data_IF_510246331158
#
_entry.id   IF_510246331158
#
_cell.length_a   1.000
_cell.length_b   1.000
_cell.length_c   1.000
_cell.angle_alpha   90.00
_cell.angle_beta   90.00
_cell.angle_gamma   90.00
#
_symmetry.space_group_name_H-M   'P 1'
#
loop_
_entity.id
_entity.type
_entity.pdbx_description
1 polymer ?
#
# COMPACT_ATOMS: atom_id res chain seq x y z
N UNK A 1 21.44 -5.68 -1.94
CA UNK A 1 21.24 -5.29 -0.28
C UNK A 1 20.82 -3.88 -0.40
N UNK A 2 20.13 -3.77 0.93
CA UNK A 2 19.17 -2.50 0.91
C UNK A 2 19.61 -1.40 1.77
N UNK A 3 19.74 -0.26 1.12
CA UNK A 3 19.99 0.53 1.77
C UNK A 3 18.92 1.63 1.78
N UNK A 4 19.70 2.84 2.69
CA UNK A 4 18.21 4.06 2.65
C UNK A 4 19.01 4.62 2.30
N UNK A 5 20.15 5.45 2.14
CA UNK A 5 20.81 6.68 0.88
C UNK A 5 21.66 6.08 -0.29
N UNK A 6 21.39 6.56 -1.09
CA UNK A 6 21.88 6.41 -2.33
C UNK A 6 23.80 6.79 -2.17
N UNK A 7 24.34 7.36 -1.21
CA UNK A 7 25.54 7.84 -0.59
C UNK A 7 26.29 6.51 -0.01
N UNK A 8 25.43 5.29 0.61
CA UNK A 8 26.19 4.14 0.71
C UNK A 8 26.61 3.22 -0.47
N UNK A 9 25.51 3.42 -2.14
CA UNK A 9 26.00 2.83 -3.15
C UNK A 9 26.96 3.36 -3.80
N UNK A 10 27.71 2.11 -3.98
CA UNK A 10 28.87 2.22 -4.77
C UNK A 10 28.87 2.91 -6.04
N UNK A 11 29.71 3.84 -6.69
CA UNK A 11 29.63 4.53 -8.27
C UNK A 11 29.85 3.00 -9.08
N UNK A 12 29.28 3.29 -10.15
CA UNK A 12 28.93 2.08 -11.02
C UNK A 12 27.84 0.87 -11.04
N UNK A 13 27.67 1.17 -9.17
CA UNK A 13 26.73 0.27 -9.27
C UNK A 13 25.14 0.07 -9.96
N UNK A 14 24.14 -0.69 -9.75
CA UNK A 14 23.18 -0.95 -10.15
C UNK A 14 21.91 -0.61 -9.00
N UNK A 15 21.18 0.75 -9.07
CA UNK A 15 20.58 0.89 -7.75
C UNK A 15 19.16 0.50 -8.94
N UNK A 16 18.23 0.22 -7.43
CA UNK A 16 16.96 -0.51 -7.88
C UNK A 16 15.89 0.83 -7.21
N UNK A 17 14.95 1.23 -7.04
CA UNK A 17 13.70 2.44 -6.93
C UNK A 17 12.66 1.21 -6.08
N UNK A 18 12.39 1.59 -5.12
CA UNK A 18 11.66 0.59 -3.94
C UNK A 18 9.95 0.45 -5.23
N UNK A 19 8.97 -0.31 -4.57
CA UNK A 19 7.67 0.09 -5.38
C UNK A 19 6.78 1.17 -5.05
N UNK A 20 7.56 1.15 -3.89
CA UNK A 20 6.75 2.56 -3.15
C UNK A 20 7.11 4.15 -4.08
N UNK A 21 8.23 4.37 -4.73
CA UNK A 21 8.49 5.48 -5.50
C UNK A 21 9.30 6.41 -4.72
N UNK A 22 10.12 7.09 -5.16
CA UNK A 22 10.66 7.75 -4.31
C UNK A 22 10.39 9.38 -4.91
N UNK A 23 11.21 10.53 -4.25
CA UNK A 23 10.90 12.08 -4.48
C UNK A 23 11.55 12.14 -5.64
N UNK A 24 11.54 13.23 -6.17
CA UNK A 24 12.45 14.07 -7.03
C UNK A 24 13.61 14.27 -6.91
N UNK A 25 14.14 14.55 -5.39
CA UNK A 25 15.36 15.18 -5.03
C UNK A 25 16.18 13.59 -5.15
N UNK A 26 15.78 12.45 -4.68
CA UNK A 26 16.60 11.12 -4.90
C UNK A 26 16.50 10.72 -6.39
N UNK A 27 15.60 11.00 -7.26
CA UNK A 27 15.71 10.54 -8.62
C UNK A 27 17.10 11.91 -9.24
N UNK A 28 16.98 13.03 -9.02
CA UNK A 28 18.20 13.87 -9.41
C UNK A 28 19.30 13.07 -8.85
N UNK A 29 19.58 13.55 -7.49
CA UNK A 29 20.84 12.80 -6.97
C UNK A 29 21.39 11.28 -7.76
N UNK A 30 20.28 10.47 -7.73
CA UNK A 30 20.62 8.79 -8.89
C UNK A 30 21.13 9.77 -10.06
N UNK A 31 20.46 10.35 -10.32
CA UNK A 31 21.09 10.66 -12.05
C UNK A 31 22.14 11.49 -12.52
N UNK A 32 23.01 12.18 -10.89
CA UNK A 32 23.87 13.30 -11.70
C UNK A 32 25.03 12.26 -10.45
N UNK A 33 24.93 11.03 -10.56
CA UNK A 33 25.97 9.70 -10.20
C UNK A 33 25.94 9.05 -11.13
N UNK A 34 27.19 8.17 -11.37
CA UNK A 34 27.33 7.18 -12.28
C UNK A 34 26.76 5.74 -12.38
N UNK A 35 25.33 5.74 -11.74
CA UNK A 35 24.52 4.95 -11.48
C UNK A 35 23.90 4.14 -12.35
N UNK A 36 23.50 2.88 -12.53
CA UNK A 36 22.83 2.31 -13.63
C UNK A 36 21.28 2.37 -12.58
N UNK A 37 20.42 2.99 -12.83
CA UNK A 37 18.88 2.94 -12.28
C UNK A 37 18.17 2.11 -12.82
N UNK A 38 17.24 1.44 -11.96
CA UNK A 38 16.05 0.80 -12.75
C UNK A 38 14.88 0.97 -11.34
N UNK A 39 13.97 1.57 -12.43
CA UNK A 39 12.56 2.08 -10.88
C UNK A 39 11.82 0.99 -10.85
N UNK A 40 11.43 0.48 -9.56
CA UNK A 40 10.60 -0.60 -9.72
C UNK A 40 9.22 -0.08 -9.19
N UNK A 41 8.87 1.22 -9.31
CA UNK A 41 8.12 2.30 -8.58
C UNK A 41 6.65 1.40 -9.06
N UNK A 42 5.76 1.02 -8.22
CA UNK A 42 4.21 0.36 -9.15
C UNK A 42 3.65 1.50 -9.77
N UNK A 43 3.49 1.34 -11.04
CA UNK A 43 2.37 2.00 -11.72
C UNK A 43 1.22 2.94 -11.08
N UNK A 44 0.95 2.08 -10.26
CA UNK A 44 -0.70 3.05 -9.64
C UNK A 44 0.17 3.91 -9.03
N UNK A 45 1.45 4.18 -7.84
CA UNK A 45 1.96 5.25 -7.55
C UNK A 45 2.58 5.82 -8.19
N UNK A 46 2.98 5.39 -9.54
CA UNK A 46 3.31 6.84 -10.30
C UNK A 46 2.34 7.65 -10.99
N UNK A 47 0.68 6.98 -11.32
CA UNK A 47 -0.16 7.82 -11.20
C UNK A 47 -0.24 8.58 -10.37
N UNK A 48 -0.32 8.53 -9.11
CA UNK A 48 -0.59 9.31 -7.91
C UNK A 48 0.89 10.57 -7.96
N UNK A 49 1.87 10.31 -8.50
CA UNK A 49 2.97 11.42 -8.62
C UNK A 49 2.63 12.11 -9.45
N UNK A 50 2.17 11.66 -10.83
CA UNK A 50 1.49 12.28 -11.73
C UNK A 50 0.54 13.10 -11.85
N UNK A 51 -0.66 12.77 -10.64
CA UNK A 51 -1.54 13.53 -10.43
C UNK A 51 -1.57 14.80 -9.77
N UNK A 52 -0.37 14.62 -8.65
CA UNK A 52 0.42 15.76 -7.50
C UNK A 52 1.03 16.75 -8.84
N UNK A 53 1.95 16.39 -9.43
CA UNK A 53 2.45 17.11 -10.60
C UNK A 53 1.38 17.97 -11.89
N UNK A 54 0.51 16.94 -11.85
CA UNK A 54 -0.80 17.69 -13.18
C UNK A 54 -1.52 19.07 -11.82
N UNK A 55 -2.35 18.49 -10.32
CA UNK A 55 -3.17 19.72 -9.92
C UNK A 55 -1.83 20.80 -9.39
N UNK A 56 -0.69 20.66 -9.13
CA UNK A 56 0.56 21.25 -8.32
C UNK A 56 0.69 22.74 -9.85
N UNK A 57 1.13 22.04 -11.21
CA UNK A 57 0.67 22.49 -12.69
C UNK A 57 -0.31 23.41 -12.99
N UNK A 58 -1.41 22.64 -12.34
CA UNK A 58 -3.07 23.57 -13.27
C UNK A 58 -3.24 25.22 -11.85
N UNK A 59 -1.79 24.92 -10.56
CA UNK A 59 -1.77 26.37 -9.60
C UNK A 59 -2.73 25.34 -8.33
N UNK A 60 -3.15 24.57 -8.54
CA UNK A 60 -3.79 24.07 -6.86
C UNK A 60 -2.85 23.54 -5.91
N UNK A 61 -3.22 23.84 -4.54
CA UNK A 61 -2.57 23.07 -3.88
C UNK A 61 -2.84 21.77 -3.96
N UNK A 62 -2.07 20.51 -2.95
CA UNK A 62 -2.87 19.34 -2.79
C UNK A 62 -2.70 18.70 -1.17
N UNK A 63 -3.82 18.22 -0.66
CA UNK A 63 -3.79 17.42 0.16
C UNK A 63 -3.21 16.12 -0.12
N UNK A 64 -2.45 15.44 0.12
CA UNK A 64 -2.34 14.17 0.93
C UNK A 64 -2.81 13.58 1.93
N UNK A 65 -3.72 12.60 1.81
CA UNK A 65 -4.07 11.61 2.57
C UNK A 65 -3.25 10.11 2.58
N UNK A 66 -2.34 10.12 4.26
CA UNK A 66 -1.39 8.92 3.95
C UNK A 66 -0.85 8.86 5.28
N UNK A 67 -0.21 8.47 5.53
CA UNK A 67 0.95 8.35 6.54
C UNK A 67 1.90 8.49 6.87
N UNK A 68 2.31 9.83 7.64
CA UNK A 68 3.30 9.98 7.72
C UNK A 68 4.89 8.95 8.26
N UNK A 69 5.58 9.32 7.23
CA UNK A 69 6.90 8.50 7.44
C UNK A 69 7.39 7.31 6.32
N UNK A 70 5.54 7.24 6.02
CA UNK A 70 5.91 6.01 4.67
C UNK A 70 6.38 6.10 3.34
N UNK A 71 7.29 5.15 2.93
CA UNK A 71 7.88 5.37 1.88
C UNK A 71 7.10 6.44 0.87
N UNK A 72 6.28 5.55 0.35
CA UNK A 72 5.47 5.84 -0.43
C UNK A 72 4.68 7.69 -0.24
N UNK A 73 4.10 7.97 0.67
CA UNK A 73 3.86 9.33 1.41
C UNK A 73 5.31 10.44 0.82
N UNK A 74 6.39 10.09 1.59
CA UNK A 74 7.86 10.61 1.16
C UNK A 74 8.12 10.74 0.20
N UNK A 75 7.51 10.10 -0.73
CA UNK A 75 7.66 9.86 -2.32
C UNK A 75 7.12 10.66 -3.01
N UNK A 76 5.55 10.96 -2.85
CA UNK A 76 4.71 11.23 -3.06
C UNK A 76 4.64 12.55 -2.88
N UNK A 77 4.76 13.32 -1.38
CA UNK A 77 5.49 15.10 -1.26
C UNK A 77 6.45 15.05 -1.70
N UNK A 78 7.30 14.38 -2.09
CA UNK A 78 8.77 15.09 -2.39
C UNK A 78 8.33 15.26 -4.30
N UNK A 79 7.25 15.15 -4.98
CA UNK A 79 6.72 15.32 -6.17
C UNK A 79 6.54 16.68 -6.42
N UNK A 80 6.65 17.38 -5.62
CA UNK A 80 7.02 18.88 -5.36
C UNK A 80 7.66 19.63 -4.12
N UNK A 81 8.39 20.89 -4.43
CA UNK A 81 8.82 21.39 -3.57
C UNK A 81 7.81 22.13 -2.45
N UNK A 82 6.70 22.67 -2.80
CA UNK A 82 5.51 22.71 -2.21
C UNK A 82 4.43 22.59 -2.25
N UNK A 83 3.43 23.59 -1.21
CA UNK A 83 1.74 23.41 -1.81
C UNK A 83 1.43 21.64 -1.82
N UNK A 84 1.96 20.76 -0.99
CA UNK A 84 1.82 19.69 -1.07
C UNK A 84 1.55 19.45 0.75
N UNK A 85 0.17 18.99 1.02
CA UNK A 85 -0.46 19.09 2.75
C UNK A 85 -0.49 17.33 2.77
N UNK A 86 0.30 17.07 4.08
CA UNK A 86 0.13 15.54 4.53
C UNK A 86 -1.34 15.55 5.51
N UNK A 87 -2.45 14.98 5.47
CA UNK A 87 -3.09 14.95 6.80
C UNK A 87 -3.49 13.04 6.82
N UNK A 88 -3.73 12.49 8.03
CA UNK A 88 -3.82 11.30 8.30
C UNK A 88 -5.21 10.90 8.70
N UNK A 89 -5.86 12.15 9.47
CA UNK A 89 -6.93 12.21 10.14
C UNK A 89 -8.19 13.20 9.48
N UNK A 90 -9.63 12.99 10.29
CA UNK A 90 -10.41 13.79 10.14
C UNK A 90 -10.21 15.07 11.02
N UNK A 91 -9.68 15.07 12.48
CA UNK A 91 -9.02 16.18 12.89
C UNK A 91 -7.83 16.61 12.29
N UNK A 92 -7.19 16.28 11.00
CA UNK A 92 -6.23 17.04 10.26
C UNK A 92 -7.11 17.58 9.49
N UNK A 93 -8.41 17.29 8.51
CA UNK A 93 -8.84 17.63 7.74
C UNK A 93 -9.83 18.53 8.24
N UNK A 94 -9.96 19.13 9.50
CA UNK A 94 -10.48 20.18 10.37
C UNK A 94 -9.71 20.82 10.77
N UNK A 95 -8.14 21.20 10.73
CA UNK A 95 -6.98 21.92 11.14
C UNK A 95 -6.62 22.44 9.83
N UNK A 96 -6.61 21.82 8.89
CA UNK A 96 -5.30 22.57 7.75
C UNK A 96 -5.95 23.49 6.92
N UNK A 97 -5.14 24.40 7.38
CA UNK A 97 -5.15 25.76 6.49
C UNK A 97 -4.54 25.91 5.01
N UNK A 98 -5.18 25.96 4.35
CA UNK A 98 -4.84 26.68 2.56
C UNK A 98 -4.93 27.67 2.25
N UNK A 99 -4.09 27.98 1.53
CA UNK A 99 -3.93 29.35 0.98
C UNK A 99 -5.58 29.74 -0.10
N UNK A 100 -5.47 28.88 -1.13
CA UNK A 100 -6.67 29.06 -1.80
C UNK A 100 -7.62 27.76 -1.83
N UNK A 101 -8.71 27.80 -0.75
CA UNK A 101 -9.87 26.61 -0.94
C UNK A 101 -10.82 26.43 -2.32
N UNK A 102 -10.34 27.44 -3.07
CA UNK A 102 -11.21 27.17 -4.50
C UNK A 102 -10.03 26.48 -5.74
N UNK A 103 -8.77 26.57 -5.23
CA UNK A 103 -7.57 25.93 -6.12
C UNK A 103 -6.85 24.61 -5.35
N UNK A 104 -8.00 23.99 -4.89
CA UNK A 104 -7.59 22.71 -4.14
C UNK A 104 -7.81 21.46 -4.43
N UNK A 105 -6.62 20.37 -4.40
CA UNK A 105 -6.98 19.01 -4.78
C UNK A 105 -6.68 17.95 -3.44
N UNK A 106 -7.08 16.96 -3.73
CA UNK A 106 -6.39 15.77 -3.08
C UNK A 106 -6.27 14.11 -3.62
N UNK A 107 -5.13 13.90 -3.32
CA UNK A 107 -4.75 12.26 -3.53
C UNK A 107 -4.68 11.85 -2.26
N UNK A 108 -4.54 10.28 -2.24
CA UNK A 108 -4.25 9.25 -1.35
C UNK A 108 -3.11 8.95 -1.23
N UNK A 109 -2.59 7.84 -0.28
CA UNK A 109 -1.39 6.87 -0.20
C UNK A 109 -2.27 5.85 -0.91
N UNK A 110 -1.93 4.51 -1.56
CA UNK A 110 -2.14 3.68 -2.32
C UNK A 110 -2.94 2.42 -1.91
N UNK A 111 -2.48 2.43 -0.22
CA UNK A 111 -2.50 1.00 0.66
C UNK A 111 -3.47 1.67 2.19
N UNK A 112 -4.24 2.35 1.93
CA UNK A 112 -5.08 3.03 2.73
C UNK A 112 -6.70 2.32 2.96
N UNK A 113 -7.07 2.63 4.00
CA UNK A 113 -8.26 1.83 4.44
C UNK A 113 -8.78 2.41 3.98
N UNK A 114 -10.50 1.58 2.89
CA UNK A 114 -11.24 2.37 2.21
C UNK A 114 -12.30 3.34 3.41
N UNK A 115 -12.65 2.42 3.83
CA UNK A 115 -13.51 3.68 4.95
C UNK A 115 -13.06 4.34 6.08
N UNK A 116 -11.72 4.47 6.16
CA UNK A 116 -11.23 5.74 7.07
C UNK A 116 -11.09 6.50 6.30
N UNK A 117 -10.89 6.31 4.36
CA UNK A 117 -10.13 7.17 3.49
C UNK A 117 -11.38 7.89 3.18
N UNK A 118 -12.34 7.76 2.89
CA UNK A 118 -13.83 7.85 2.44
C UNK A 118 -14.28 8.99 3.70
N UNK A 119 -14.10 8.37 5.30
CA UNK A 119 -14.34 9.38 6.06
C UNK A 119 -13.55 11.51 5.98
N UNK A 120 -12.44 10.95 5.81
CA UNK A 120 -11.20 12.20 5.42
C UNK A 120 -12.16 12.57 4.35
N UNK A 121 -12.29 12.19 3.43
CA UNK A 121 -12.35 12.78 2.00
C UNK A 121 -14.08 13.60 2.40
N UNK A 122 -14.84 12.40 3.02
CA UNK A 122 -16.04 13.67 3.35
C UNK A 122 -15.88 14.77 4.00
N UNK A 123 -15.19 14.73 5.11
CA UNK A 123 -14.97 15.93 6.13
C UNK A 123 -14.12 17.43 4.78
N UNK A 124 -13.07 16.61 3.78
CA UNK A 124 -12.62 17.84 2.92
C UNK A 124 -13.01 18.28 2.27
N UNK A 125 -14.11 17.40 1.94
CA UNK A 125 -15.49 18.03 1.06
C UNK A 125 -16.43 19.10 1.55
N UNK A 126 -16.65 18.73 2.49
CA UNK A 126 -17.90 19.24 3.41
C UNK A 126 -16.90 20.55 3.57
N UNK A 127 -15.81 21.11 4.16
CA UNK A 127 -15.05 21.93 4.29
C UNK A 127 -15.00 22.77 3.44
N UNK A 128 -14.30 21.90 2.22
CA UNK A 128 -14.10 22.52 0.81
C UNK A 128 -14.58 22.03 -0.37
N UNK A 129 -15.48 22.94 -0.56
CA UNK A 129 -17.20 21.91 -1.72
C UNK A 129 -16.22 22.34 -2.95
N UNK A 130 -15.15 23.02 -3.30
CA UNK A 130 -14.78 23.25 -4.75
C UNK A 130 -13.21 21.91 -4.52
N UNK A 131 -12.93 21.33 -3.98
CA UNK A 131 -11.63 20.15 -3.75
C UNK A 131 -11.87 19.31 -4.82
N UNK A 132 -10.82 19.32 -5.73
CA UNK A 132 -10.41 18.54 -7.05
C UNK A 132 -10.51 17.09 -6.48
N UNK A 133 -11.16 15.70 -6.90
CA UNK A 133 -10.48 14.40 -6.88
C UNK A 133 -10.04 14.07 -7.81
N UNK A 134 -9.02 12.83 -7.56
CA UNK A 134 -8.14 12.50 -8.84
C UNK A 134 -9.27 12.02 -9.87
N UNK A 135 -8.80 11.74 -10.85
CA UNK A 135 -9.58 11.00 -11.44
C UNK A 135 -9.98 9.98 -11.83
N UNK A 136 -9.57 8.95 -10.78
CA UNK A 136 -9.49 7.68 -10.61
C UNK A 136 -9.23 7.82 -9.06
N UNK A 137 -9.79 6.48 -8.31
CA UNK A 137 -9.46 6.37 -6.85
C UNK A 137 -8.02 5.82 -6.71
N UNK A 138 -7.36 6.64 -5.84
CA UNK A 138 -5.67 6.26 -5.76
C UNK A 138 -5.30 5.10 -4.84
N UNK A 139 -6.06 4.49 -4.26
CA UNK A 139 -6.32 3.24 -3.35
C UNK A 139 -6.55 2.17 -4.43
N UNK A 140 -5.99 1.44 -4.58
CA UNK A 140 -5.50 0.53 -5.68
C UNK A 140 -6.34 -0.70 -5.62
N UNK A 141 -6.58 -1.52 -6.52
CA UNK A 141 -7.45 -2.52 -6.71
C UNK A 141 -7.15 -3.34 -5.98
N UNK A 142 -6.25 -4.02 -5.96
CA UNK A 142 -5.71 -5.20 -4.91
C UNK A 142 -5.48 -4.50 -3.61
N UNK A 143 -5.52 -3.27 -2.97
CA UNK A 143 -5.83 -3.14 -1.63
C UNK A 143 -6.72 -3.14 -1.09
N UNK A 144 -8.54 -2.67 -2.34
CA UNK A 144 -9.75 -2.83 -2.31
C UNK A 144 -10.14 -4.61 -2.33
N UNK A 145 -9.64 -5.11 -3.15
CA UNK A 145 -10.03 -6.30 -3.60
C UNK A 145 -9.91 -7.51 -2.22
N UNK A 146 -8.49 -7.43 -1.45
CA UNK A 146 -7.84 -7.36 -0.42
C UNK A 146 -9.06 -7.30 0.89
N UNK A 147 -9.59 -5.90 1.27
CA UNK A 147 -10.24 -5.89 2.14
C UNK A 147 -11.62 -5.96 1.91
N UNK A 148 -12.18 -6.10 1.32
CA UNK A 148 -13.37 -6.37 0.78
C UNK A 148 -13.51 -8.03 0.68
N UNK A 149 -12.74 -9.01 0.70
CA UNK A 149 -12.04 -10.15 0.96
C UNK A 149 -12.70 -10.51 2.35
N UNK A 150 -11.14 -9.81 2.86
CA UNK A 150 -11.29 -9.63 4.43
C UNK A 150 -12.91 -9.38 5.61
N UNK A 151 -13.40 -8.59 4.53
CA UNK A 151 -15.19 -8.24 5.19
C UNK A 151 -16.08 -9.63 5.35
N UNK A 152 -15.79 -9.94 4.19
CA UNK A 152 -16.49 -10.64 3.41
C UNK A 152 -15.90 -12.42 4.81
N UNK A 153 -14.58 -12.39 4.79
CA UNK A 153 -13.90 -13.89 5.32
C UNK A 153 -14.25 -13.30 6.95
N UNK A 154 -14.17 -12.38 7.64
CA UNK A 154 -14.68 -12.03 9.12
C UNK A 154 -15.95 -12.34 9.26
N UNK A 155 -17.11 -12.88 8.64
CA UNK A 155 -18.23 -13.18 8.43
C UNK A 155 -18.82 -14.81 9.35
N UNK A 156 -17.34 -15.37 9.21
CA UNK A 156 -16.96 -16.70 8.88
C UNK A 156 -16.33 -17.74 9.53
N UNK A 157 -15.51 -16.11 10.63
CA UNK A 157 -14.55 -16.59 11.18
C UNK A 157 -14.46 -16.49 12.52
N UNK A 158 -13.94 -17.01 13.70
CA UNK A 158 -13.76 -16.49 15.07
C UNK A 158 -12.25 -16.11 15.35
N UNK A 159 -11.51 -16.23 14.37
CA UNK A 159 -10.36 -15.73 14.64
C UNK A 159 -9.43 -15.62 12.72
N UNK A 160 -8.85 -14.62 12.85
CA UNK A 160 -8.13 -14.40 11.45
C UNK A 160 -6.55 -13.76 11.19
N UNK A 161 -6.00 -15.10 10.42
CA UNK A 161 -4.06 -14.33 10.33
C UNK A 161 -4.48 -14.18 9.22
N UNK A 162 -3.57 -13.04 9.17
CA UNK A 162 -2.99 -12.11 8.53
C UNK A 162 -1.37 -12.52 8.09
N UNK A 163 -1.26 -12.55 6.98
CA UNK A 163 0.17 -13.50 6.37
C UNK A 163 1.00 -11.70 6.25
N UNK A 164 1.95 -11.28 6.71
CA UNK A 164 2.64 -9.74 6.26
C UNK A 164 3.31 -9.63 7.86
N UNK A 165 4.14 -8.44 7.38
CA UNK A 165 5.05 -8.11 8.17
C UNK A 165 4.74 -6.35 8.61
N UNK A 166 4.78 -6.37 10.00
CA UNK A 166 4.20 -5.51 10.94
C UNK A 166 4.75 -3.67 10.00
N UNK A 167 5.38 -3.73 9.27
CA UNK A 167 6.27 -2.73 8.53
C UNK A 167 4.98 -2.90 7.05
N UNK A 168 4.45 -3.39 6.82
CA UNK A 168 3.50 -3.22 5.63
C UNK A 168 1.88 -2.51 6.09
N UNK A 169 1.55 -1.45 5.87
CA UNK A 169 0.44 -0.58 5.73
C UNK A 169 -0.61 -1.54 5.36
N UNK A 170 -0.50 -2.12 4.06
CA UNK A 170 -1.71 -2.69 3.82
C UNK A 170 -1.97 -3.72 4.59
N UNK A 171 -0.62 -4.74 4.99
CA UNK A 171 -1.08 -5.86 6.02
C UNK A 171 -1.97 -5.42 7.22
N UNK A 172 -1.47 -4.21 7.51
CA UNK A 172 -2.29 -3.84 8.74
C UNK A 172 -3.64 -3.62 9.14
N UNK A 173 -3.94 -2.87 7.88
CA UNK A 173 -5.41 -2.62 7.26
C UNK A 173 -6.28 -3.87 7.45
N UNK A 174 -5.88 -4.69 6.84
CA UNK A 174 -6.25 -6.18 6.87
C UNK A 174 -6.80 -6.69 8.20
N UNK A 175 -5.70 -6.74 9.28
CA UNK A 175 -5.50 -7.36 10.61
C UNK A 175 -6.55 -6.11 11.47
N UNK A 176 -7.00 -5.05 11.06
CA UNK A 176 -7.59 -3.74 11.77
C UNK A 176 -9.09 -3.83 11.41
N UNK A 177 -9.16 -4.32 9.77
CA UNK A 177 -10.38 -4.53 9.47
C UNK A 177 -11.08 -6.11 10.57
N UNK A 178 -10.70 -6.97 10.52
CA UNK A 178 -10.83 -7.64 11.19
C UNK A 178 -11.09 -7.87 13.08
N UNK A 179 -10.39 -6.87 13.05
CA UNK A 179 -10.42 -6.29 14.89
C UNK A 179 -11.69 -5.39 14.53
N UNK A 180 -12.31 -4.45 14.29
CA UNK A 180 -13.53 -3.17 14.21
C UNK A 180 -14.92 -4.66 13.98
N UNK A 181 -14.66 -5.35 13.00
CA UNK A 181 -15.44 -6.50 12.61
C UNK A 181 -16.14 -7.43 14.09
N UNK A 182 -14.92 -7.13 15.19
CA UNK A 182 -15.45 -8.02 16.72
C UNK A 182 -14.73 -9.40 16.39
N UNK A 183 -13.77 -9.54 15.17
CA UNK A 183 -12.87 -11.11 15.47
C UNK A 183 -11.86 -11.03 15.79
N UNK A 184 -10.80 -11.77 16.51
CA UNK A 184 -9.76 -11.57 16.72
C UNK A 184 -8.72 -12.11 15.93
N UNK A 185 -7.76 -11.18 15.36
CA UNK A 185 -7.32 -10.92 14.93
C UNK A 185 -5.28 -11.11 14.58
N UNK A 186 -4.42 -12.08 14.33
CA UNK A 186 -2.94 -11.70 14.09
C UNK A 186 -2.51 -11.06 12.85
N UNK A 187 -1.45 -10.38 13.17
CA UNK A 187 -0.72 -10.03 12.01
C UNK A 187 0.72 -11.26 12.41
N UNK A 188 0.92 -12.04 11.52
CA UNK A 188 2.04 -12.80 11.34
C UNK A 188 3.04 -13.20 10.47
N UNK A 189 4.35 -12.81 10.65
CA UNK A 189 5.25 -13.27 9.45
C UNK A 189 5.47 -14.16 9.18
N UNK A 190 5.56 -15.26 10.37
CA UNK A 190 5.84 -16.62 9.82
C UNK A 190 4.68 -17.75 10.45
N UNK A 191 4.35 -18.72 10.10
CA UNK A 191 3.90 -20.05 10.76
C UNK A 191 4.05 -20.42 12.09
N UNK A 192 5.40 -20.26 12.37
CA UNK A 192 5.73 -20.79 13.47
C UNK A 192 5.07 -20.24 14.51
N UNK A 193 5.02 -18.53 14.55
CA UNK A 193 4.09 -18.40 15.41
C UNK A 193 2.43 -18.30 15.69
N UNK A 194 2.18 -19.44 15.22
CA UNK A 194 1.16 -20.06 15.52
C UNK A 194 0.83 -20.74 16.59
N UNK A 195 0.65 -20.69 17.86
CA UNK A 195 0.13 -21.49 18.91
C UNK A 195 -1.13 -21.78 18.95
N UNK A 196 -1.18 -23.15 19.11
CA UNK A 196 -2.20 -23.60 19.86
C UNK A 196 -3.31 -22.50 20.60
N UNK A 197 -3.08 -22.00 21.53
CA UNK A 197 -3.86 -21.58 22.42
C UNK A 197 -4.71 -19.94 21.43
N UNK A 198 -3.87 -19.48 20.45
CA UNK A 198 -4.55 -18.58 19.77
C UNK A 198 -5.49 -19.23 19.01
N UNK A 199 -5.70 -20.29 18.70
CA UNK A 199 -7.09 -21.36 17.87
C UNK A 199 -7.95 -21.66 18.91
N UNK A 200 -7.76 -21.85 20.42
CA UNK A 200 -8.43 -22.30 21.47
C UNK A 200 -9.75 -22.19 21.42
N UNK A 201 -10.82 -22.96 21.56
CA UNK A 201 -12.42 -23.13 21.33
C UNK A 201 -13.07 -22.49 19.75
N UNK A 202 -12.05 -22.04 18.84
CA UNK A 202 -12.44 -21.74 17.65
C UNK A 202 -12.93 -23.09 17.02
N UNK A 203 -13.91 -22.59 16.09
CA UNK A 203 -14.96 -23.49 14.83
C UNK A 203 -14.34 -23.00 13.53
N UNK A 204 -13.86 -21.66 13.27
CA UNK A 204 -13.31 -21.45 12.23
C UNK A 204 -12.22 -20.42 12.29
N UNK A 205 -10.94 -20.29 11.25
CA UNK A 205 -10.01 -19.97 11.50
C UNK A 205 -10.13 -19.05 10.03
N UNK A 206 -9.71 -18.21 9.92
CA UNK A 206 -9.68 -17.52 8.69
C UNK A 206 -8.13 -16.98 8.12
N UNK A 207 -7.82 -16.70 6.28
CA UNK A 207 -6.28 -16.80 6.43
C UNK A 207 -6.17 -15.96 5.37
N UNK A 208 -5.43 -14.96 5.61
CA UNK A 208 -5.19 -13.82 4.39
C UNK A 208 -3.86 -13.26 4.55
N UNK A 209 -3.51 -12.41 3.25
CA UNK A 209 -2.49 -12.10 3.32
C UNK A 209 -2.13 -10.63 2.74
N UNK A 210 -0.92 -9.75 2.96
CA UNK A 210 -0.68 -8.61 2.71
C UNK A 210 -0.85 -8.54 1.16
N UNK A 211 -0.54 -7.73 0.17
CA UNK A 211 -0.07 -7.59 -1.09
C UNK A 211 1.49 -7.70 -1.24
N UNK A 212 2.48 -7.66 -0.21
CA UNK A 212 3.44 -8.19 0.00
C UNK A 212 4.06 -9.63 0.25
N UNK A 213 2.79 -10.36 0.70
CA UNK A 213 3.29 -11.60 1.16
C UNK A 213 3.35 -12.48 0.36
N UNK A 214 4.69 -13.40 0.30
CA UNK A 214 4.65 -14.76 -0.79
C UNK A 214 3.81 -15.74 -0.35
N UNK A 215 3.10 -16.33 -1.64
CA UNK A 215 2.03 -17.42 -1.52
C UNK A 215 2.70 -18.72 -1.00
N UNK A 216 3.64 -18.89 -0.83
CA UNK A 216 4.99 -20.01 0.19
C UNK A 216 4.43 -20.01 1.65
N UNK A 217 4.06 -18.57 2.18
CA UNK A 217 3.74 -18.08 3.71
C UNK A 217 2.92 -18.47 4.28
N UNK A 218 1.77 -18.03 2.92
CA UNK A 218 0.46 -18.20 3.05
C UNK A 218 0.35 -20.10 3.32
N UNK A 219 0.85 -20.61 2.31
CA UNK A 219 0.57 -22.47 2.21
C UNK A 219 1.10 -22.66 3.54
N UNK A 220 2.85 -22.25 4.13
CA UNK A 220 3.41 -22.92 5.29
C UNK A 220 2.07 -22.31 6.65
N UNK A 221 1.37 -21.48 6.83
CA UNK A 221 -0.09 -21.41 7.83
C UNK A 221 -0.84 -22.37 8.03
N UNK A 222 -1.25 -21.98 6.42
CA UNK A 222 -2.14 -23.40 6.08
C UNK A 222 -2.16 -24.68 7.19
N UNK A 223 -0.61 -25.34 6.09
CA UNK A 223 0.12 -26.67 6.80
C UNK A 223 0.18 -26.47 8.09
N UNK A 224 0.39 -25.33 8.91
CA UNK A 224 0.62 -25.26 10.39
C UNK A 224 -0.72 -25.59 10.88
N UNK A 225 -2.01 -25.08 10.17
CA UNK A 225 -3.55 -24.58 10.98
C UNK A 225 -3.72 -26.02 10.68
N UNK A 226 -3.57 -26.91 9.53
CA UNK A 226 -3.77 -28.33 9.43
C UNK A 226 -3.33 -29.12 10.66
N UNK A 227 -1.72 -29.30 10.60
CA UNK A 227 -1.37 -29.82 11.52
C UNK A 227 -1.95 -29.35 12.84
N UNK A 228 -2.51 -28.39 12.83
CA UNK A 228 -3.24 -28.79 14.97
C UNK A 228 -4.94 -28.81 14.12
N UNK A 229 -5.58 -29.31 13.56
CA UNK A 229 -6.43 -30.17 13.31
C UNK A 229 -7.67 -29.75 12.48
N UNK A 230 -7.16 -28.82 11.83
CA UNK A 230 -7.76 -28.07 10.50
C UNK A 230 -7.90 -28.59 9.46
N UNK A 231 -9.38 -28.12 8.90
CA UNK A 231 -9.66 -28.67 7.52
C UNK A 231 -9.77 -27.69 6.24
N UNK A 232 -9.59 -27.72 5.72
CA UNK A 232 -9.50 -26.18 4.27
C UNK A 232 -11.20 -26.58 4.11
N UNK A 233 -11.68 -25.55 4.38
CA UNK A 233 -13.14 -25.17 3.62
C UNK A 233 -13.43 -25.16 2.14
N UNK A 234 -13.68 -25.22 1.08
CA UNK A 234 -13.93 -24.64 -0.36
C UNK A 234 -13.88 -23.47 -0.23
N UNK A 235 -13.17 -23.11 -1.17
CA UNK A 235 -13.24 -21.15 -1.37
C UNK A 235 -14.22 -21.22 -1.77
N UNK A 236 -14.54 -20.09 -1.38
CA UNK A 236 -15.52 -18.92 -1.88
C UNK A 236 -14.77 -18.42 -3.26
N UNK A 237 -15.95 -18.01 -4.38
CA UNK A 237 -15.82 -16.99 -5.19
C UNK A 237 -14.59 -15.96 -5.26
N UNK A 238 -13.21 -16.27 -6.26
CA UNK A 238 -12.23 -15.51 -6.61
C UNK A 238 -13.07 -14.28 -7.32
N UNK A 239 -12.79 -13.01 -6.87
CA UNK A 239 -12.71 -11.95 -7.57
C UNK A 239 -11.36 -12.08 -8.14
N UNK A 240 -11.57 -12.66 -9.57
CA UNK A 240 -10.23 -12.62 -10.98
C UNK A 240 -9.80 -11.38 -10.57
N UNK A 241 -8.98 -11.19 -10.28
CA UNK A 241 -7.35 -10.01 -10.35
C UNK A 241 -6.69 -10.59 -11.70
N UNK A 242 -6.75 -9.72 -12.87
CA UNK A 242 -6.09 -10.11 -14.43
C UNK A 242 -5.05 -9.11 -14.97
N UNK A 243 -4.81 -8.06 -14.19
CA UNK A 243 -4.13 -7.21 -14.60
C UNK A 243 -3.09 -7.32 -14.13
N UNK A 244 -1.55 -7.34 -15.08
CA UNK A 244 -0.51 -7.75 -14.98
C UNK A 244 0.74 -6.68 -15.51
N UNK A 245 1.76 -5.70 -14.86
CA UNK A 245 2.46 -5.35 -15.07
C UNK A 245 4.04 -5.69 -15.81
N UNK A 246 3.79 -5.09 -16.66
CA UNK A 246 5.30 -5.69 -17.72
C UNK A 246 7.11 -5.03 -16.88
N UNK A 247 7.68 -5.56 -16.98
CA UNK A 247 8.74 -5.57 -16.51
C UNK A 247 9.78 -3.81 -17.35
N UNK A 248 10.30 -3.03 -16.49
CA UNK A 248 10.77 -2.43 -17.57
C UNK A 248 11.71 -2.68 -18.66
N UNK A 249 12.01 -1.54 -19.69
CA UNK A 249 12.14 -1.95 -20.56
C UNK A 249 14.08 -2.75 -21.01
N UNK A 250 14.81 -2.42 -19.77
CA UNK A 250 16.05 -2.73 -20.02
C UNK A 250 15.99 -3.89 -19.55
N UNK A 251 14.95 -4.41 -18.07
CA UNK A 251 15.02 -5.85 -17.82
C UNK A 251 15.01 -6.91 -19.11
N UNK A 252 13.49 -5.92 -20.02
CA UNK A 252 12.90 -6.87 -20.96
C UNK A 252 14.13 -7.44 -22.32
N UNK A 253 15.33 -6.14 -22.33
CA UNK A 253 16.30 -6.80 -22.83
C UNK A 253 17.48 -8.15 -22.19
N UNK A 254 17.64 -7.53 -21.05
CA UNK A 254 18.45 -8.94 -20.42
C UNK A 254 17.25 -10.55 -20.32
N UNK A 255 16.64 -10.23 -19.99
CA UNK A 255 15.27 -11.82 -20.15
C UNK A 255 15.61 -12.00 -21.17
N UNK A 256 15.09 -11.53 -22.41
CA UNK A 256 15.94 -11.92 -23.69
C UNK A 256 16.73 -12.94 -24.19
N UNK A 257 18.14 -12.13 -23.71
CA UNK A 257 18.99 -12.15 -23.56
C UNK A 257 19.66 -13.50 -22.76
N UNK A 258 19.11 -13.73 -21.66
CA UNK A 258 19.20 -14.53 -20.95
C UNK A 258 18.52 -16.39 -21.45
N UNK A 259 17.18 -15.97 -21.90
CA UNK A 259 16.62 -16.98 -22.55
C UNK A 259 17.07 -17.55 -23.74
N UNK A 260 18.00 -17.19 -24.43
CA UNK A 260 18.54 -17.73 -25.66
C UNK A 260 19.84 -18.31 -25.22
#
# INVERSE_FOLDING_TARGET
VFVNELDEVPDGATVIFSAHGVSRAVQKQAASRPLSVLDATCPLVTKVHTEVKRFRNEGCEVILIGHAGHPEVEGTLGQSEDGVFLIESIEDADRISVGNPDRLAYVTQTTLSMDDTAQIVDALKFRFPNIQAPRRDDICYATQNRQDAVKRLVSRCDVVFVVGSLASSNSNRLREIAERAGVRAFLIDEATEITADMIDGCHAVGVTAGASAPEVLVKGVVDRLRGLGGKLAPEDTEVVETITFSLPQELKKVARDLSQ
#
